data_IF_015965011200
#
_entry.id   IF_015965011200
#
_cell.length_a   1.000
_cell.length_b   1.000
_cell.length_c   1.000
_cell.angle_alpha   90.00
_cell.angle_beta   90.00
_cell.angle_gamma   90.00
#
_symmetry.space_group_name_H-M   'P 1'
#
loop_
_entity.id
_entity.type
_entity.pdbx_description
1 polymer ?
#
# COMPACT_ATOMS: atom_id res chain seq x y z
N UNK A 1 12.07 -15.25 8.66
CA UNK A 1 11.59 -13.75 7.95
C UNK A 1 10.34 -13.42 8.46
N UNK A 2 9.40 -14.37 7.40
CA UNK A 2 8.09 -13.63 7.50
C UNK A 2 7.24 -14.17 9.10
N UNK A 3 8.22 -15.06 9.44
CA UNK A 3 7.08 -15.25 11.25
C UNK A 3 7.53 -14.54 11.67
N UNK A 4 8.99 -13.38 11.65
CA UNK A 4 9.51 -12.41 12.62
C UNK A 4 8.51 -11.17 12.78
N UNK A 5 8.56 -11.09 11.10
CA UNK A 5 7.75 -10.52 10.62
C UNK A 5 5.89 -9.77 11.01
N UNK A 6 5.33 -11.14 10.95
CA UNK A 6 3.93 -11.30 11.92
C UNK A 6 3.92 -10.76 12.95
N UNK A 7 4.96 -11.59 14.08
CA UNK A 7 5.31 -11.01 15.16
C UNK A 7 5.33 -9.66 15.81
N UNK A 8 6.20 -9.20 14.90
CA UNK A 8 6.33 -7.67 15.20
C UNK A 8 5.01 -6.80 14.89
N UNK A 9 4.28 -7.09 13.37
CA UNK A 9 2.83 -6.42 13.37
C UNK A 9 2.56 -6.56 14.54
N UNK A 10 2.16 -8.09 15.22
CA UNK A 10 1.18 -8.47 15.78
C UNK A 10 1.25 -7.99 17.44
N UNK A 11 2.56 -7.36 17.47
CA UNK A 11 3.36 -6.52 18.69
C UNK A 11 3.20 -5.13 18.51
N UNK A 12 3.07 -4.67 17.17
CA UNK A 12 2.57 -2.98 17.00
C UNK A 12 0.96 -2.92 17.36
N UNK A 13 0.19 -3.73 16.84
CA UNK A 13 -0.96 -3.92 17.09
C UNK A 13 -1.45 -4.13 18.27
N UNK A 14 -1.04 -4.55 19.10
CA UNK A 14 -1.44 -5.18 20.39
C UNK A 14 -1.10 -3.89 21.73
N UNK A 15 0.04 -2.97 20.95
CA UNK A 15 0.09 -1.97 21.74
C UNK A 15 -0.85 -1.13 21.02
N UNK A 16 -1.54 -1.11 20.48
CA UNK A 16 -2.70 0.19 19.77
C UNK A 16 -1.80 1.44 18.78
N UNK A 17 -0.54 1.33 18.75
CA UNK A 17 -0.08 1.66 17.56
C UNK A 17 -0.38 2.21 16.58
N UNK A 18 -0.54 1.24 15.76
CA UNK A 18 -1.28 1.04 14.44
C UNK A 18 -2.91 1.62 14.51
N UNK A 19 -3.74 1.37 15.42
CA UNK A 19 -4.65 2.06 15.67
C UNK A 19 -4.52 3.61 15.90
N UNK A 20 -3.76 4.22 16.56
CA UNK A 20 -2.75 5.65 16.68
C UNK A 20 -2.94 5.99 14.98
N UNK A 21 -1.93 5.30 14.21
CA UNK A 21 -1.42 5.59 13.30
C UNK A 21 -3.00 6.03 12.21
N UNK A 22 -3.99 5.02 12.35
CA UNK A 22 -4.96 4.70 11.21
C UNK A 22 -5.78 5.53 11.66
N UNK A 23 -6.59 6.38 12.73
CA UNK A 23 -7.00 7.74 13.63
C UNK A 23 -6.42 8.92 12.87
N UNK A 24 -5.05 8.82 13.45
CA UNK A 24 -4.54 10.30 12.69
C UNK A 24 -4.55 10.32 10.80
N UNK A 25 -4.17 9.12 10.27
CA UNK A 25 -4.52 8.98 8.92
C UNK A 25 -5.90 9.80 8.62
N UNK A 26 -7.07 9.19 9.22
CA UNK A 26 -8.62 9.16 8.68
C UNK A 26 -8.51 10.60 8.90
N UNK A 27 -8.13 11.15 10.22
CA UNK A 27 -8.25 12.72 10.60
C UNK A 27 -8.11 13.52 9.74
N UNK A 28 -6.90 13.39 9.35
CA UNK A 28 -6.01 14.47 8.72
C UNK A 28 -5.97 14.21 6.73
N UNK A 29 -6.70 13.02 6.36
CA UNK A 29 -6.61 12.90 5.08
C UNK A 29 -8.08 12.61 4.90
N UNK A 30 -8.92 11.60 5.25
CA UNK A 30 -10.44 11.10 5.49
C UNK A 30 -10.37 11.06 3.67
N UNK A 31 -9.78 10.79 2.83
CA UNK A 31 -9.92 9.55 1.96
C UNK A 31 -9.03 8.80 1.48
N UNK A 32 -9.87 7.73 0.93
CA UNK A 32 -9.00 6.17 0.70
C UNK A 32 -8.47 6.57 -0.36
N UNK A 33 -8.83 7.12 -1.49
CA UNK A 33 -7.46 7.28 -2.43
C UNK A 33 -6.58 8.22 -1.99
N UNK A 34 -5.96 8.99 -1.05
CA UNK A 34 -5.15 9.13 -0.49
C UNK A 34 -4.75 8.42 0.42
N UNK A 35 -5.20 8.21 1.17
CA UNK A 35 -4.41 6.98 2.04
C UNK A 35 -3.61 5.73 1.44
N UNK A 36 -4.68 5.16 0.38
CA UNK A 36 -4.19 3.95 -0.73
C UNK A 36 -2.57 4.72 -1.00
N UNK A 37 -2.73 5.70 -2.12
CA UNK A 37 -1.54 6.48 -2.67
C UNK A 37 -0.61 6.52 -1.48
N UNK A 38 -0.44 7.11 -0.22
CA UNK A 38 0.01 7.47 0.68
C UNK A 38 1.22 5.54 0.93
N UNK A 39 0.03 5.26 0.96
CA UNK A 39 0.80 3.49 1.90
C UNK A 39 1.54 2.81 0.33
N UNK A 40 0.93 3.57 -0.66
CA UNK A 40 1.61 2.59 -1.71
C UNK A 40 3.24 3.10 -1.88
N UNK A 41 3.02 4.73 -1.74
CA UNK A 41 4.28 5.04 -1.84
C UNK A 41 5.63 4.84 -0.62
N UNK A 42 4.57 4.82 0.29
CA UNK A 42 5.63 4.05 1.84
C UNK A 42 6.14 2.35 1.16
N UNK A 43 5.52 1.31 0.63
CA UNK A 43 5.64 0.23 0.24
C UNK A 43 6.71 0.31 -0.78
N UNK A 44 7.28 1.85 -1.70
CA UNK A 44 8.07 1.85 -1.99
C UNK A 44 9.72 1.30 -1.07
N UNK A 45 9.62 1.80 0.24
CA UNK A 45 10.88 1.87 0.95
C UNK A 45 10.56 0.20 1.68
N UNK A 46 9.09 -0.40 2.17
CA UNK A 46 9.24 -1.37 2.99
C UNK A 46 8.40 -2.19 1.73
N UNK A 47 9.35 -3.01 2.32
CA UNK A 47 8.19 -4.74 1.86
C UNK A 47 6.87 -4.64 1.50
N UNK A 48 6.48 -5.55 0.43
CA UNK A 48 5.24 -5.19 0.23
C UNK A 48 3.96 -6.13 1.59
N UNK A 49 4.73 -7.44 2.37
CA UNK A 49 4.41 -8.15 2.40
C UNK A 49 3.62 -7.60 4.50
N UNK A 50 5.02 -7.10 4.83
CA UNK A 50 4.97 -6.26 5.91
C UNK A 50 3.90 -4.92 6.26
N UNK A 51 4.02 -4.24 4.98
CA UNK A 51 3.34 -3.11 4.94
C UNK A 51 1.52 -3.60 4.81
N UNK A 52 1.06 -4.72 3.76
CA UNK A 52 -0.01 -5.15 3.87
C UNK A 52 -0.50 -5.62 5.19
N UNK A 53 0.30 -6.45 6.25
CA UNK A 53 -0.04 -6.80 7.06
C UNK A 53 -0.29 -6.23 8.08
N UNK A 54 0.45 -4.89 8.39
CA UNK A 54 0.24 -3.86 9.06
C UNK A 54 -0.79 -2.92 8.91
N UNK A 55 -1.12 -2.63 7.47
CA UNK A 55 -2.28 -2.38 7.20
C UNK A 55 -4.11 -2.52 7.39
N UNK A 56 -3.67 -4.10 7.23
CA UNK A 56 -4.60 -5.28 7.62
C UNK A 56 -4.74 -4.78 9.33
N UNK A 57 -3.81 -5.01 9.97
CA UNK A 57 -4.10 -3.89 11.66
C UNK A 57 -4.76 -3.21 11.66
N UNK A 58 -4.38 -2.25 11.02
CA UNK A 58 -4.82 -0.43 11.15
C UNK A 58 -6.38 -0.65 10.64
N UNK A 59 -7.21 -1.18 9.93
CA UNK A 59 -7.98 -0.90 9.13
C UNK A 59 -8.87 -2.18 9.49
N UNK A 60 -9.77 -2.62 10.35
CA UNK A 60 -10.22 -3.59 10.42
C UNK A 60 -11.24 -3.25 8.95
N UNK A 61 -11.64 -4.93 8.79
CA UNK A 61 -12.85 -4.97 7.87
C UNK A 61 -14.19 -4.71 8.20
N UNK A 62 -14.95 -4.30 7.90
CA UNK A 62 -16.28 -2.97 8.12
C UNK A 62 -17.29 -4.08 8.31
N UNK A 63 -18.49 -4.49 8.43
CA UNK A 63 -19.56 -4.65 8.78
C UNK A 63 -20.47 -4.60 7.20
N UNK A 64 -20.42 -5.26 6.34
CA UNK A 64 -21.46 -5.47 4.55
C UNK A 64 -22.20 -4.64 4.79
N UNK A 65 -22.70 -4.05 6.04
CA UNK A 65 -24.23 -3.52 5.86
C UNK A 65 -23.91 -2.02 6.24
N UNK A 66 -21.83 -1.39 6.18
CA UNK A 66 -21.74 -0.26 6.86
C UNK A 66 -22.52 0.74 5.79
N UNK A 67 -22.18 1.80 5.80
CA UNK A 67 -22.48 2.95 4.99
C UNK A 67 -21.51 4.12 4.71
N UNK A 68 -21.70 4.61 4.12
CA UNK A 68 -21.04 5.93 3.89
C UNK A 68 -19.21 5.63 3.73
N UNK A 69 -18.32 6.31 4.37
CA UNK A 69 -16.98 6.00 4.38
C UNK A 69 -16.61 4.59 4.98
N UNK A 70 -17.30 4.06 5.63
CA UNK A 70 -17.04 2.53 6.53
C UNK A 70 -17.42 1.71 5.37
N UNK A 71 -18.18 1.75 4.10
CA UNK A 71 -18.35 0.83 3.12
C UNK A 71 -17.27 0.45 2.16
N UNK A 72 -16.18 1.29 2.22
CA UNK A 72 -14.80 1.22 1.63
C UNK A 72 -14.25 -0.15 2.34
N UNK A 73 -14.28 -0.01 3.34
CA UNK A 73 -13.86 -1.19 4.38
C UNK A 73 -14.45 -2.53 4.26
N UNK A 74 -15.59 -2.77 3.82
CA UNK A 74 -15.82 -3.80 3.59
C UNK A 74 -15.44 -4.61 3.05
N UNK A 75 -15.19 -6.51 3.01
CA UNK A 75 -14.94 -7.19 1.98
C UNK A 75 -15.06 -7.01 0.58
N UNK A 76 -13.91 -6.65 -0.17
CA UNK A 76 -14.18 -6.54 -1.63
C UNK A 76 -14.30 -5.23 -1.61
N UNK A 77 -14.15 -4.12 -0.32
CA UNK A 77 -14.25 -2.87 -0.51
C UNK A 77 -13.22 -1.90 -1.25
N UNK A 78 -13.90 -0.82 -1.80
CA UNK A 78 -12.96 -0.16 -2.51
C UNK A 78 -11.46 0.13 -1.92
N UNK A 79 -11.37 0.13 -0.49
CA UNK A 79 -9.93 0.32 -0.25
C UNK A 79 -8.95 -0.55 -0.01
N UNK A 80 -9.49 -2.31 -0.03
CA UNK A 80 -8.76 -3.01 0.00
C UNK A 80 -8.71 -3.30 -1.74
N UNK A 81 -9.17 -3.31 -2.10
CA UNK A 81 -9.11 -3.50 -3.98
C UNK A 81 -7.83 -2.07 -4.39
N UNK A 82 -7.71 -1.24 -3.60
CA UNK A 82 -7.11 0.33 -4.00
C UNK A 82 -5.31 -0.31 -3.54
N UNK A 83 -5.63 -1.09 -2.07
CA UNK A 83 -4.88 -1.34 -1.33
C UNK A 83 -3.96 -2.29 -2.14
N UNK A 84 -4.50 -3.34 -2.00
CA UNK A 84 -4.21 -5.11 -3.07
C UNK A 84 -2.96 -3.79 -4.61
N UNK A 85 -3.29 -3.35 -5.10
CA UNK A 85 -2.83 -2.63 -6.13
C UNK A 85 -1.52 -1.37 -5.79
N UNK A 86 -2.09 -1.01 -4.94
CA UNK A 86 -0.50 0.61 -4.32
C UNK A 86 0.44 -0.27 -3.57
N UNK A 87 0.08 -1.32 -3.16
CA UNK A 87 1.31 -2.47 -2.08
C UNK A 87 2.13 -2.95 -3.35
N UNK A 88 1.20 -3.55 -4.13
CA UNK A 88 1.70 -4.41 -4.99
C UNK A 88 2.71 -3.50 -6.20
N UNK A 89 2.22 -2.33 -6.62
CA UNK A 89 2.82 -1.68 -8.07
C UNK A 89 3.67 -0.45 -7.08
N UNK A 90 3.37 -0.02 -5.91
CA UNK A 90 4.05 1.15 -5.28
C UNK A 90 5.85 0.74 -4.80
N UNK A 91 6.00 -0.63 -4.80
CA UNK A 91 7.36 -1.49 -4.58
C UNK A 91 7.96 -1.33 -5.39
N UNK A 92 7.72 -1.01 -7.09
CA UNK A 92 8.50 -0.84 -7.74
C UNK A 92 9.14 0.55 -7.94
N UNK A 93 8.69 1.15 -7.11
CA UNK A 93 8.93 3.01 -7.47
C UNK A 93 10.44 2.98 -6.79
N UNK A 94 10.49 2.68 -6.08
CA UNK A 94 12.08 2.19 -5.60
C UNK A 94 12.89 0.45 -5.80
N UNK A 95 13.34 0.18 -6.43
CA UNK A 95 13.49 -1.40 -6.35
C UNK A 95 13.69 -2.00 -5.18
N UNK A 96 14.16 -1.49 -4.30
CA UNK A 96 14.84 -1.93 -2.86
C UNK A 96 12.81 -2.04 -1.97
N UNK A 97 12.03 -1.60 -2.80
CA UNK A 97 10.62 -1.74 -1.99
C UNK A 97 9.96 -3.29 -2.20
N UNK A 98 10.79 -4.48 -3.10
CA UNK A 98 10.40 -5.76 -3.87
C UNK A 98 11.71 -6.57 -3.47
N UNK A 99 11.43 -7.77 -2.50
CA UNK A 99 12.38 -8.86 -2.55
C UNK A 99 12.95 -9.08 -4.28
N UNK A 100 12.16 -9.64 -4.63
CA UNK A 100 12.33 -9.90 -5.84
C UNK A 100 12.95 -8.51 -6.81
N UNK A 101 12.44 -7.23 -6.59
CA UNK A 101 13.74 -6.33 -7.55
C UNK A 101 15.15 -6.41 -7.04
N UNK A 102 15.52 -6.45 -5.35
CA UNK A 102 16.90 -6.53 -4.81
C UNK A 102 17.27 -7.99 -5.37
N UNK A 103 16.92 -8.72 -5.99
CA UNK A 103 16.97 -9.87 -6.41
C UNK A 103 17.64 -9.90 -7.96
N UNK A 104 16.94 -9.04 -8.59
CA UNK A 104 17.14 -9.21 -9.87
C UNK A 104 17.74 -7.80 -10.60
N UNK A 105 18.08 -6.67 -9.21
CA UNK A 105 19.01 -5.57 -9.26
C UNK A 105 20.73 -6.37 -9.28
N UNK A 106 20.44 -7.44 -8.54
CA UNK A 106 21.96 -8.19 -7.76
C UNK A 106 22.69 -9.21 -9.01
N UNK A 107 21.36 -9.62 -9.52
CA UNK A 107 21.42 -10.55 -10.87
C UNK A 107 22.40 -9.99 -12.18
N UNK A 108 21.12 -8.70 -12.16
CA UNK A 108 21.65 -8.05 -13.87
C UNK A 108 22.67 -6.86 -13.46
N UNK A 109 23.79 -7.03 -12.32
CA UNK A 109 24.41 -5.64 -12.07
C UNK A 109 24.27 -4.49 -11.93
N UNK A 110 21.94 -4.25 -11.74
CA UNK A 110 21.69 -2.57 -11.93
C UNK A 110 21.90 -2.32 -10.78
N UNK A 111 22.79 -1.01 -10.70
CA UNK A 111 23.04 0.16 -9.62
C UNK A 111 21.82 1.05 -9.33
N UNK A 112 21.72 1.03 -7.71
CA UNK A 112 20.44 1.03 -7.52
C UNK A 112 20.20 2.99 -7.92
N UNK A 113 21.35 3.59 -8.02
CA UNK A 113 21.52 5.38 -8.43
C UNK A 113 20.65 5.34 -9.81
N UNK A 114 21.10 4.32 -10.76
CA UNK A 114 21.01 4.27 -12.19
C UNK A 114 19.21 3.65 -12.42
N UNK A 115 18.80 2.68 -11.48
CA UNK A 115 17.45 2.55 -11.22
C UNK A 115 16.80 3.94 -10.80
N UNK A 116 16.91 4.51 -10.06
CA UNK A 116 16.20 5.42 -9.48
C UNK A 116 16.57 7.17 -10.25
N UNK A 117 17.54 7.40 -11.17
CA UNK A 117 17.27 8.08 -12.44
C UNK A 117 16.31 7.45 -13.63
N UNK A 118 16.65 6.33 -14.19
CA UNK A 118 15.48 6.25 -15.21
C UNK A 118 14.44 5.33 -14.79
N UNK A 119 14.30 4.47 -14.37
CA UNK A 119 13.08 3.42 -13.95
C UNK A 119 12.66 4.19 -12.85
N UNK A 120 12.38 4.89 -11.91
CA UNK A 120 11.64 5.67 -10.53
C UNK A 120 10.81 6.28 -11.28
N UNK A 121 11.17 7.01 -12.34
CA UNK A 121 9.98 8.31 -12.66
C UNK A 121 8.76 7.65 -13.52
N UNK A 122 9.66 6.60 -14.61
CA UNK A 122 8.14 5.45 -15.41
C UNK A 122 7.75 4.79 -14.12
N UNK A 123 7.95 4.16 -13.21
CA UNK A 123 7.14 3.30 -12.19
C UNK A 123 6.17 4.31 -11.63
N UNK A 124 6.40 5.52 -11.21
CA UNK A 124 5.87 6.42 -10.33
C UNK A 124 4.57 7.30 -11.18
N UNK A 125 4.97 7.49 -12.60
CA UNK A 125 4.02 7.48 -13.74
C UNK A 125 2.89 6.35 -13.76
N UNK A 126 3.17 5.59 -13.97
CA UNK A 126 2.42 3.94 -14.42
C UNK A 126 1.80 4.08 -13.32
N UNK A 127 2.17 3.96 -11.76
CA UNK A 127 1.66 4.30 -10.14
C UNK A 127 0.37 4.81 -10.35
N UNK A 128 0.57 6.08 -10.70
CA UNK A 128 -0.53 7.42 -10.54
C UNK A 128 -1.71 7.07 -11.43
N UNK A 129 -0.87 6.98 -12.70
CA UNK A 129 -1.99 6.76 -14.25
C UNK A 129 -2.86 5.22 -13.89
N UNK A 130 -2.09 3.92 -12.93
CA UNK A 130 -3.30 3.13 -12.68
C UNK A 130 -4.16 3.20 -11.53
N UNK A 131 -3.45 4.18 -10.43
CA UNK A 131 -4.92 4.74 -9.40
C UNK A 131 -5.66 5.40 -9.86
N UNK A 132 -5.19 6.07 -11.32
CA UNK A 132 -6.09 7.67 -11.81
C UNK A 132 -7.43 6.30 -12.57
N UNK A 133 -6.96 5.67 -13.13
CA UNK A 133 -7.70 4.51 -13.91
C UNK A 133 -8.73 4.03 -13.22
N UNK A 134 -8.14 3.17 -11.85
CA UNK A 134 -8.90 2.78 -10.96
C UNK A 134 -10.22 3.58 -10.50
N UNK A 135 -9.87 5.28 -9.93
CA UNK A 135 -10.67 5.81 -9.55
C UNK A 135 -12.25 6.80 -10.64
N UNK A 136 -11.36 5.92 -12.04
CA UNK A 136 -12.22 6.43 -13.07
C UNK A 136 -12.93 5.12 -13.77
N UNK A 137 -12.74 4.45 -13.41
CA UNK A 137 -13.55 3.16 -13.50
C UNK A 137 -15.02 2.95 -12.60
N UNK A 138 -14.62 3.36 -11.26
CA UNK A 138 -15.37 3.52 -9.64
C UNK A 138 -16.27 4.67 -10.43
N UNK A 139 -15.46 5.78 -10.86
CA UNK A 139 -16.37 6.73 -10.90
C UNK A 139 -17.77 6.49 -12.46
N UNK A 140 -17.22 5.63 -13.45
CA UNK A 140 -18.12 5.46 -14.33
C UNK A 140 -19.45 4.30 -14.19
N UNK A 141 -18.76 3.37 -13.34
CA UNK A 141 -18.99 2.03 -13.08
C UNK A 141 -20.33 1.77 -11.70
N UNK A 142 -19.66 3.12 -10.73
CA UNK A 142 -20.28 2.82 -9.94
C UNK A 142 -21.29 4.42 -9.61
#
# INVERSE_FOLDING_TARGET
FFLGILMAVAVLQSTGILSDIAAYLDKEIHNVYWIGLVLGVLSAIVDNVPLVAGVMGMYPVADPAAVGYAANFVIDGTFWELMSYCAGVGGSILIIGSAAGVIVMGLEKISFGWYMKKFTWVALLGYLAGVGVYALEKLIFC
#
